data_IF_960674676382
#
_entry.id   IF_960674676382
#
_cell.length_a   1.000
_cell.length_b   1.000
_cell.length_c   1.000
_cell.angle_alpha   90.00
_cell.angle_beta   90.00
_cell.angle_gamma   90.00
#
_symmetry.space_group_name_H-M   'P 1'
#
loop_
_entity.id
_entity.type
_entity.pdbx_description
1 polymer ?
#
# COMPACT_ATOMS: atom_id res chain seq x y z
N UNK A 1 38.68 16.68 -29.30
CA UNK A 1 37.67 16.00 -30.02
C UNK A 1 37.07 14.86 -28.51
N UNK A 2 35.37 15.28 -28.03
CA UNK A 2 34.81 15.46 -27.15
C UNK A 2 33.46 14.32 -27.21
N UNK A 3 33.68 13.15 -26.77
CA UNK A 3 32.70 11.99 -27.15
C UNK A 3 31.64 12.10 -26.52
N UNK A 4 30.90 12.52 -27.18
CA UNK A 4 28.79 12.29 -27.02
C UNK A 4 28.60 11.16 -26.07
N UNK A 5 28.35 11.36 -25.09
CA UNK A 5 27.67 10.25 -24.22
C UNK A 5 26.14 9.90 -24.51
N UNK A 6 26.53 8.44 -25.12
CA UNK A 6 24.90 8.66 -25.82
C UNK A 6 23.83 8.08 -25.03
N UNK A 7 22.85 9.28 -25.15
CA UNK A 7 21.48 9.14 -24.05
C UNK A 7 21.11 7.58 -24.41
N UNK A 8 20.63 7.28 -23.16
CA UNK A 8 19.74 6.12 -23.45
C UNK A 8 18.87 5.81 -23.87
N UNK A 9 18.54 4.64 -24.95
CA UNK A 9 17.16 4.74 -25.65
C UNK A 9 15.97 5.18 -25.09
N UNK A 10 15.70 6.33 -25.83
CA UNK A 10 14.33 6.85 -25.61
C UNK A 10 12.98 5.74 -25.46
N UNK A 11 12.66 5.58 -24.66
CA UNK A 11 11.46 4.43 -23.93
C UNK A 11 10.13 5.04 -24.84
N UNK A 12 9.46 3.81 -25.80
CA UNK A 12 8.54 4.26 -26.65
C UNK A 12 7.25 4.54 -26.24
N UNK A 13 6.14 5.29 -26.62
CA UNK A 13 4.80 5.86 -25.96
C UNK A 13 4.34 4.88 -25.36
N UNK A 14 4.32 3.32 -26.47
CA UNK A 14 3.68 2.20 -25.79
C UNK A 14 4.26 1.63 -24.83
N UNK A 15 5.56 1.94 -24.66
CA UNK A 15 6.26 0.90 -23.60
C UNK A 15 6.02 2.08 -21.93
N UNK A 16 6.39 3.38 -22.12
CA UNK A 16 5.95 4.18 -21.11
C UNK A 16 4.10 3.83 -20.51
N UNK A 17 3.35 3.99 -21.58
CA UNK A 17 1.85 3.47 -21.25
C UNK A 17 1.62 2.17 -20.59
N UNK A 18 2.30 1.22 -20.65
CA UNK A 18 2.37 -0.39 -20.16
C UNK A 18 3.13 -0.35 -18.86
N UNK A 19 4.25 0.56 -18.40
CA UNK A 19 4.71 0.73 -16.95
C UNK A 19 3.72 1.82 -16.42
N UNK A 20 3.36 2.64 -16.63
CA UNK A 20 2.40 3.51 -16.19
C UNK A 20 0.85 2.45 -15.80
N UNK A 21 0.34 1.49 -16.69
CA UNK A 21 -1.04 1.18 -16.11
C UNK A 21 -0.31 -0.51 -15.19
N UNK A 22 1.11 -0.86 -15.46
CA UNK A 22 1.58 -1.50 -14.49
C UNK A 22 1.60 -1.10 -13.37
N UNK A 23 2.26 -0.22 -13.15
CA UNK A 23 2.37 0.76 -11.80
C UNK A 23 1.06 0.94 -11.17
N UNK A 24 -0.04 1.24 -11.90
CA UNK A 24 -1.49 1.78 -10.92
C UNK A 24 -1.92 0.78 -10.80
N UNK A 25 -1.46 -0.65 -11.39
CA UNK A 25 -2.36 -2.40 -10.60
C UNK A 25 -1.90 -2.20 -9.58
N UNK A 26 -0.39 -2.15 -9.14
CA UNK A 26 0.35 -1.93 -8.34
C UNK A 26 -0.73 -1.76 -6.60
N UNK A 27 -0.96 -0.49 -7.18
CA UNK A 27 -1.66 1.03 -6.32
C UNK A 27 -3.22 0.57 -6.10
N UNK A 28 -3.14 -0.62 -7.32
CA UNK A 28 -4.83 -0.83 -7.13
C UNK A 28 -5.01 -2.06 -6.23
N UNK A 29 -3.70 -2.94 -6.23
CA UNK A 29 -3.86 -4.24 -5.19
C UNK A 29 -3.74 -3.61 -3.46
N UNK A 30 -3.54 -2.59 -3.37
CA UNK A 30 -2.83 -2.29 -1.90
C UNK A 30 -3.84 -1.63 -1.67
N UNK A 31 -4.69 -0.71 -1.99
CA UNK A 31 -5.92 -0.23 -2.40
C UNK A 31 -7.34 -1.45 -1.67
N UNK A 32 -6.85 -1.97 -2.93
CA UNK A 32 -8.45 -3.16 -2.41
C UNK A 32 -7.38 -3.74 -1.23
N UNK A 33 -6.21 -4.19 -0.88
CA UNK A 33 -6.09 -4.93 0.63
C UNK A 33 -6.59 -4.15 1.36
N UNK A 34 -6.14 -2.78 1.58
CA UNK A 34 -6.62 -1.90 2.48
C UNK A 34 -7.90 -1.51 2.75
N UNK A 35 -8.96 -1.44 1.65
CA UNK A 35 -10.10 -1.13 1.65
C UNK A 35 -11.20 -3.10 2.04
N UNK A 36 -10.57 -3.72 1.80
CA UNK A 36 -11.68 -4.87 2.10
C UNK A 36 -11.53 -5.76 3.68
N UNK A 37 -10.98 -5.04 4.06
CA UNK A 37 -11.45 -5.14 5.82
C UNK A 37 -12.21 -3.98 6.38
N UNK A 38 -12.22 -3.08 5.69
CA UNK A 38 -13.24 -1.59 6.06
C UNK A 38 -14.41 -2.07 5.34
N UNK A 39 -14.68 -2.83 4.38
CA UNK A 39 -15.79 -3.55 3.41
C UNK A 39 -16.40 -4.20 4.52
N UNK A 40 -15.55 -5.40 5.20
CA UNK A 40 -15.69 -6.30 6.23
C UNK A 40 -15.81 -6.26 7.26
N UNK A 41 -15.70 -4.97 7.68
CA UNK A 41 -15.46 -4.30 9.20
C UNK A 41 -16.52 -5.28 10.19
N UNK A 42 -18.19 -5.38 9.58
CA UNK A 42 -19.18 -6.20 10.60
C UNK A 42 -18.64 -7.59 10.76
N UNK A 43 -18.35 -8.29 9.89
CA UNK A 43 -17.98 -9.53 9.97
C UNK A 43 -16.63 -9.59 10.57
N UNK A 44 -15.77 -8.46 10.77
CA UNK A 44 -14.51 -9.19 11.41
C UNK A 44 -14.81 -9.11 12.94
N UNK A 45 -15.66 -7.53 13.31
CA UNK A 45 -16.39 -7.08 14.72
C UNK A 45 -16.78 -8.48 15.18
N UNK A 46 -17.45 -9.45 14.06
CA UNK A 46 -18.07 -10.46 15.24
C UNK A 46 -17.44 -11.81 15.44
N UNK A 47 -16.27 -11.62 14.40
CA UNK A 47 -15.18 -13.12 14.17
C UNK A 47 -14.13 -12.78 15.20
N UNK A 48 -13.69 -11.43 15.46
CA UNK A 48 -12.44 -11.07 16.27
C UNK A 48 -12.90 -10.56 17.72
N UNK A 49 -14.01 -9.76 17.68
CA UNK A 49 -14.41 -8.95 18.94
C UNK A 49 -15.41 -9.41 19.28
N UNK A 50 -15.89 -10.94 19.25
CA UNK A 50 -17.36 -11.67 19.94
C UNK A 50 -17.53 -11.43 21.59
N UNK A 51 -16.31 -11.19 22.54
CA UNK A 51 -16.19 -11.41 23.28
C UNK A 51 -17.03 -10.01 24.34
N UNK A 52 -16.93 -9.01 23.65
CA UNK A 52 -18.19 -7.64 23.83
C UNK A 52 -19.63 -7.51 23.17
N UNK A 53 -19.94 -6.75 23.76
CA UNK A 53 -21.68 -6.06 23.26
C UNK A 53 -21.12 -5.98 21.56
N UNK A 54 -22.04 -5.67 20.57
CA UNK A 54 -22.28 -5.91 19.22
C UNK A 54 -21.78 -4.60 18.71
N UNK A 55 -22.24 -3.63 19.49
CA UNK A 55 -21.80 -1.87 19.51
C UNK A 55 -20.48 -1.47 19.85
N UNK A 56 -20.00 -2.40 20.75
CA UNK A 56 -18.63 -2.28 21.02
C UNK A 56 -17.04 -2.76 19.92
N UNK A 57 -17.88 -4.28 19.98
CA UNK A 57 -17.32 -4.81 18.39
C UNK A 57 -17.18 -4.46 17.39
N UNK A 58 -17.96 -3.75 17.03
CA UNK A 58 -17.83 -2.70 15.62
C UNK A 58 -17.07 -1.86 16.03
N UNK A 59 -17.51 -0.88 16.71
CA UNK A 59 -16.46 0.26 17.19
C UNK A 59 -15.12 -0.45 17.50
N UNK A 60 -14.23 -1.49 18.07
CA UNK A 60 -13.35 -1.74 18.10
C UNK A 60 -12.66 -2.57 16.59
N UNK A 61 -13.56 -2.66 15.50
CA UNK A 61 -13.30 -3.22 14.33
C UNK A 61 -12.78 -1.70 13.31
N UNK A 62 -13.64 -0.62 13.61
CA UNK A 62 -13.33 0.10 13.04
C UNK A 62 -12.17 1.08 13.59
N UNK A 63 -11.91 1.38 14.75
CA UNK A 63 -10.83 1.51 15.32
C UNK A 63 -9.38 0.94 14.97
N UNK A 64 -9.37 -0.47 14.71
CA UNK A 64 -8.74 -1.29 14.22
C UNK A 64 -8.36 -0.42 12.78
N UNK A 65 -9.09 -0.52 12.31
CA UNK A 65 -9.30 0.35 10.94
C UNK A 65 -8.72 1.66 10.85
N UNK A 66 -9.14 2.51 11.77
CA UNK A 66 -8.75 3.61 11.80
C UNK A 66 -7.07 3.78 12.41
N UNK A 67 -6.90 3.09 13.20
CA UNK A 67 -5.38 2.71 13.62
C UNK A 67 -4.57 2.72 12.48
N UNK A 68 -4.78 1.83 11.92
CA UNK A 68 -4.22 1.51 10.28
C UNK A 68 -3.82 2.63 9.45
N UNK A 69 -4.69 4.02 9.50
CA UNK A 69 -4.59 5.18 9.11
C UNK A 69 -3.56 5.70 9.58
N UNK A 70 -3.95 6.19 11.25
CA UNK A 70 -2.89 7.02 12.28
C UNK A 70 -1.55 6.26 12.61
N UNK A 71 -1.39 5.41 11.84
CA UNK A 71 0.32 5.07 12.00
C UNK A 71 0.68 5.19 10.19
N UNK A 72 -0.11 5.80 9.11
CA UNK A 72 0.73 5.84 8.01
C UNK A 72 1.80 7.20 8.53
N UNK A 73 1.57 8.43 8.79
CA UNK A 73 2.91 9.59 9.16
C UNK A 73 4.17 8.45 9.51
N UNK A 74 3.98 7.55 10.58
CA UNK A 74 5.50 7.19 10.81
C UNK A 74 5.68 5.97 10.43
N UNK A 75 5.07 5.49 9.07
CA UNK A 75 5.16 4.47 8.06
C UNK A 75 6.03 5.25 7.13
N UNK A 76 5.67 6.37 6.84
CA UNK A 76 6.33 7.58 6.08
C UNK A 76 7.49 7.74 6.53
N UNK A 77 7.96 8.83 7.28
CA UNK A 77 9.14 8.38 8.30
C UNK A 77 10.07 7.49 8.14
N UNK A 78 9.94 6.14 8.48
CA UNK A 78 10.21 5.10 8.10
C UNK A 78 10.66 4.48 7.26
N UNK A 79 9.89 4.53 6.26
CA UNK A 79 10.51 3.69 5.34
C UNK A 79 10.74 4.49 4.22
N UNK A 80 10.47 6.25 4.42
CA UNK A 80 11.15 7.09 3.49
C UNK A 80 12.40 7.14 3.35
N UNK A 81 12.85 6.81 5.10
CA UNK A 81 14.38 7.12 5.52
C UNK A 81 15.04 5.74 4.51
N UNK A 82 14.59 4.84 4.75
CA UNK A 82 15.01 3.25 4.50
C UNK A 82 15.29 3.67 3.00
N UNK A 83 14.46 4.24 2.12
CA UNK A 83 14.28 4.40 0.71
C UNK A 83 15.28 5.53 -0.15
N UNK A 84 15.73 6.51 0.95
CA UNK A 84 17.03 7.15 0.71
C UNK A 84 17.95 6.74 0.97
N UNK A 85 18.00 6.41 1.71
CA UNK A 85 19.56 5.65 2.14
C UNK A 85 19.53 4.16 1.64
N UNK A 86 18.79 3.20 1.54
CA UNK A 86 18.92 1.63 1.08
C UNK A 86 18.76 1.57 -0.87
N UNK A 87 17.74 3.09 -1.30
CA UNK A 87 16.91 2.68 -2.32
C UNK A 87 15.34 2.21 -2.22
N UNK A 88 14.98 3.43 -3.16
CA UNK A 88 13.50 3.42 -3.64
C UNK A 88 12.83 2.36 -3.73
N UNK A 89 13.54 0.99 -4.73
CA UNK A 89 12.90 -0.06 -5.30
C UNK A 89 13.09 -0.99 -3.85
N UNK A 90 13.83 -1.21 -2.93
CA UNK A 90 13.90 -1.92 -2.43
C UNK A 90 12.99 -1.89 -1.03
N UNK A 91 12.93 -0.45 -0.55
CA UNK A 91 11.82 -0.56 0.09
C UNK A 91 10.42 -0.41 -0.25
N UNK A 92 10.08 0.14 -1.42
CA UNK A 92 8.69 -0.64 -1.82
C UNK A 92 8.72 -1.76 -2.32
N UNK A 93 9.84 -2.71 -2.25
CA UNK A 93 9.04 -4.27 -2.12
C UNK A 93 8.81 -4.74 -0.86
N UNK A 94 9.68 -4.16 0.43
CA UNK A 94 9.53 -4.66 1.36
C UNK A 94 8.25 -4.27 1.32
N UNK A 95 7.67 -2.84 1.87
CA UNK A 95 6.60 -2.55 1.80
C UNK A 95 5.13 -3.01 1.62
N UNK A 96 5.44 -3.69 0.12
CA UNK A 96 4.32 -4.42 -0.36
C UNK A 96 4.03 -5.55 -0.07
N UNK A 97 5.19 -6.73 0.30
CA UNK A 97 5.57 -7.73 1.09
C UNK A 97 4.63 -7.53 2.42
N UNK A 98 5.40 -6.44 3.36
CA UNK A 98 4.91 -6.50 4.65
C UNK A 98 3.15 -6.38 4.42
N UNK A 99 2.98 -5.42 3.45
CA UNK A 99 1.27 -5.13 3.05
C UNK A 99 0.31 -5.95 3.00
N UNK A 100 0.29 -7.26 1.67
CA UNK A 100 -0.19 -8.23 1.05
C UNK A 100 0.21 -10.01 2.25
N UNK A 101 1.11 -9.67 2.72
CA UNK A 101 1.68 -10.68 4.11
C UNK A 101 0.73 -10.35 5.08
N UNK A 102 0.42 -9.28 5.61
CA UNK A 102 -0.74 -9.07 6.90
C UNK A 102 -2.04 -9.11 6.46
N UNK A 103 -2.30 -8.73 4.98
CA UNK A 103 -3.82 -9.01 4.46
C UNK A 103 -4.02 -10.82 4.28
N UNK A 104 -2.85 -11.09 4.21
CA UNK A 104 -2.99 -13.05 3.62
C UNK A 104 -3.35 -13.67 5.07
N UNK A 105 -2.34 -13.18 6.23
CA UNK A 105 -2.25 -13.25 7.43
C UNK A 105 -3.91 -13.02 8.32
N UNK A 106 -4.68 -11.98 7.71
CA UNK A 106 -5.98 -11.59 8.37
C UNK A 106 -6.84 -12.97 7.82
N UNK A 107 -6.70 -13.48 6.34
CA UNK A 107 -6.97 -14.52 5.88
C UNK A 107 -7.16 -16.06 6.75
N UNK A 108 -5.77 -15.96 7.11
CA UNK A 108 -5.86 -17.44 8.07
C UNK A 108 -5.75 -17.64 9.59
N UNK A 109 -5.92 -15.87 10.17
CA UNK A 109 -5.98 -15.67 11.34
C UNK A 109 -6.79 -16.47 12.02
N UNK A 110 -7.09 -17.55 13.33
CA UNK A 110 -8.11 -17.90 14.33
C UNK A 110 -8.70 -16.82 14.70
N UNK A 111 -10.13 -17.65 15.16
CA UNK A 111 -10.91 -16.12 15.28
C UNK A 111 -11.40 -16.45 17.26
N UNK A 112 -11.87 -15.29 17.29
CA UNK A 112 -11.84 -15.21 18.59
C UNK A 112 -12.80 -16.44 19.63
N UNK A 113 -13.57 -17.05 18.77
CA UNK A 113 -13.82 -18.52 19.40
C UNK A 113 -13.01 -19.93 19.70
N UNK A 114 -11.91 -19.03 18.71
CA UNK A 114 -10.40 -20.28 18.69
C UNK A 114 -9.54 -20.22 19.50
N UNK A 115 -8.88 -18.63 19.90
CA UNK A 115 -7.70 -18.45 20.62
C UNK A 115 -8.10 -16.93 21.42
N UNK A 116 -9.60 -17.06 21.54
CA UNK A 116 -9.61 -15.72 22.81
C UNK A 116 -8.91 -14.29 22.41
N UNK A 117 -8.71 -13.26 23.28
CA UNK A 117 -8.27 -12.06 23.17
C UNK A 117 -6.93 -12.19 22.29
N UNK A 118 -6.44 -13.10 21.74
CA UNK A 118 -4.91 -13.14 21.09
C UNK A 118 -5.60 -13.05 19.88
N UNK A 119 -6.61 -13.64 19.13
CA UNK A 119 -7.12 -13.10 18.28
C UNK A 119 -7.22 -11.80 17.91
N UNK A 120 -7.85 -10.65 18.35
CA UNK A 120 -8.01 -9.23 18.02
C UNK A 120 -6.47 -8.87 18.43
N UNK A 121 -5.80 -8.76 18.88
CA UNK A 121 -4.38 -8.75 19.12
C UNK A 121 -3.91 -8.99 18.52
N UNK A 122 -3.60 -9.69 17.32
CA UNK A 122 -2.74 -10.33 16.29
C UNK A 122 -3.52 -9.38 14.82
N UNK A 123 -4.87 -9.57 15.16
CA UNK A 123 -5.28 -8.63 13.59
C UNK A 123 -5.02 -7.00 13.83
N UNK A 124 -5.17 -6.48 15.06
CA UNK A 124 -4.38 -5.09 15.37
C UNK A 124 -3.02 -5.25 14.85
N UNK A 125 -2.43 -6.02 15.51
CA UNK A 125 -0.70 -5.86 15.24
C UNK A 125 -0.62 -6.17 13.46
N UNK A 126 -1.30 -7.15 12.66
CA UNK A 126 -1.39 -7.25 11.34
C UNK A 126 -1.94 -5.68 10.41
N UNK A 127 -3.06 -4.93 11.16
CA UNK A 127 -3.76 -4.01 10.85
C UNK A 127 -2.39 -2.84 11.11
N UNK A 128 -1.66 -2.79 11.69
CA UNK A 128 -0.84 -1.55 11.95
C UNK A 128 0.66 -2.26 11.46
N UNK A 129 1.44 -3.15 10.96
CA UNK A 129 2.05 -3.62 9.95
C UNK A 129 1.56 -3.17 8.53
N UNK A 130 0.27 -3.06 8.07
CA UNK A 130 -0.19 -3.04 7.04
C UNK A 130 -0.55 -1.23 6.68
N UNK A 131 -0.48 -0.77 7.49
CA UNK A 131 -0.75 0.75 7.81
C UNK A 131 0.43 1.41 7.63
N UNK A 132 1.34 1.01 8.36
CA UNK A 132 2.96 1.46 8.15
C UNK A 132 3.38 1.29 6.96
N UNK A 133 3.36 0.14 6.34
CA UNK A 133 4.16 -0.76 4.98
C UNK A 133 3.18 0.78 3.91
N UNK A 134 1.58 0.73 4.16
CA UNK A 134 1.25 2.39 2.83
C UNK A 134 2.02 3.43 3.21
N UNK A 135 2.22 4.14 4.04
CA UNK A 135 2.34 5.32 4.79
C UNK A 135 3.63 5.64 3.79
N UNK A 136 4.85 5.07 3.60
CA UNK A 136 6.12 5.40 2.81
C UNK A 136 5.24 5.82 1.25
N UNK A 137 4.70 4.80 0.85
CA UNK A 137 4.76 5.09 -0.96
C UNK A 137 3.43 5.70 -1.43
N UNK A 138 2.45 6.07 -0.96
CA UNK A 138 1.09 7.04 -1.74
C UNK A 138 1.38 8.32 -1.65
N UNK A 139 2.14 8.57 -0.58
CA UNK A 139 2.50 10.18 -0.30
C UNK A 139 3.52 10.73 -1.41
N UNK A 140 5.14 9.81 -1.02
CA UNK A 140 5.90 10.34 -2.30
C UNK A 140 5.33 10.20 -3.62
N UNK A 141 4.57 8.86 -3.67
CA UNK A 141 4.33 9.11 -5.51
C UNK A 141 3.19 10.26 -6.09
N UNK A 142 2.00 10.87 -5.02
CA UNK A 142 1.47 12.10 -5.09
C UNK A 142 2.19 12.95 -5.84
N UNK A 143 2.83 13.63 -4.64
CA UNK A 143 4.39 14.52 -4.83
C UNK A 143 5.35 14.24 -6.07
N UNK A 144 5.51 13.27 -6.18
CA UNK A 144 6.45 12.94 -7.03
C UNK A 144 5.68 13.36 -8.71
N UNK A 145 4.67 12.48 -9.29
CA UNK A 145 3.94 12.85 -9.94
C UNK A 145 2.86 14.66 -9.77
N UNK A 146 3.05 15.10 -9.15
CA UNK A 146 2.49 16.51 -9.14
C UNK A 146 3.83 17.47 -9.52
N UNK A 147 4.86 17.18 -9.23
CA UNK A 147 6.05 18.14 -9.55
C UNK A 147 6.43 17.59 -11.32
N UNK A 148 6.35 16.40 -11.78
CA UNK A 148 7.00 16.05 -13.34
C UNK A 148 5.78 16.02 -14.14
N UNK A 149 4.18 16.42 -13.52
CA UNK A 149 3.15 16.31 -14.65
C UNK A 149 3.83 17.82 -15.64
N UNK A 150 3.11 17.54 -16.71
CA UNK A 150 3.05 18.85 -17.89
C UNK A 150 2.41 20.09 -17.51
N UNK A 151 3.02 21.45 -17.81
CA UNK A 151 2.12 22.39 -17.16
C UNK A 151 0.75 22.89 -18.00
N UNK A 152 -0.44 22.60 -16.33
CA UNK A 152 -1.33 22.92 -17.10
C UNK A 152 -2.34 21.05 -16.76
N UNK A 153 -1.47 20.03 -16.97
CA UNK A 153 -2.25 18.81 -16.42
C UNK A 153 -1.75 18.42 -15.49
N UNK A 154 -1.12 18.74 -14.24
CA UNK A 154 -1.40 18.41 -12.90
C UNK A 154 -2.81 17.59 -12.41
N UNK A 155 -3.74 18.19 -12.44
CA UNK A 155 -5.03 18.14 -11.98
C UNK A 155 -5.44 16.54 -12.72
N UNK A 156 -4.73 16.54 -13.84
CA UNK A 156 -5.13 15.34 -14.33
C UNK A 156 -4.58 14.17 -13.90
N UNK A 157 -3.43 14.30 -13.81
CA UNK A 157 -2.49 13.25 -13.67
C UNK A 157 -2.34 12.99 -12.28
N UNK A 158 -2.67 13.92 -11.00
CA UNK A 158 -2.77 13.38 -10.07
C UNK A 158 -4.35 13.19 -9.25
N UNK A 159 -5.34 13.45 -10.45
CA UNK A 159 -6.78 12.39 -10.49
C UNK A 159 -6.46 11.29 -10.84
N UNK A 160 -5.44 10.77 -11.65
CA UNK A 160 -5.08 9.54 -12.01
C UNK A 160 -4.98 8.46 -11.01
N UNK A 161 -3.86 8.94 -9.86
CA UNK A 161 -3.48 8.52 -8.88
C UNK A 161 -4.68 8.07 -8.11
N UNK A 162 -5.25 9.08 -7.44
CA UNK A 162 -6.96 9.09 -6.65
C UNK A 162 -7.79 8.06 -7.34
N UNK A 163 -7.99 7.86 -8.34
CA UNK A 163 -8.77 7.06 -8.82
C UNK A 163 -8.56 5.47 -8.61
N UNK A 164 -7.31 5.38 -8.73
CA UNK A 164 -6.55 3.70 -8.40
C UNK A 164 -7.17 3.67 -6.36
N UNK A 165 -7.28 4.29 -5.87
CA UNK A 165 -7.72 4.22 -4.71
C UNK A 165 -9.18 3.50 -4.76
N UNK A 166 -9.95 4.64 -5.68
CA UNK A 166 -11.47 3.94 -5.62
C UNK A 166 -11.26 2.78 -6.86
N UNK A 167 -10.83 2.18 -7.74
CA UNK A 167 -10.92 1.40 -8.12
C UNK A 167 -10.27 0.09 -7.54
N UNK A 168 -9.67 0.26 -6.11
CA UNK A 168 -9.26 -0.83 -5.36
C UNK A 168 -10.52 -0.84 -4.42
N UNK A 169 -10.72 0.26 -3.96
CA UNK A 169 -12.33 -0.29 -3.15
C UNK A 169 -13.09 -0.89 -4.21
N UNK A 170 -13.44 -0.50 -5.32
CA UNK A 170 -14.26 -1.43 -6.23
C UNK A 170 -14.33 -2.74 -6.31
N UNK A 171 -12.90 -2.84 -6.88
CA UNK A 171 -11.99 -4.67 -6.82
C UNK A 171 -12.67 -5.19 -5.36
N UNK A 172 -12.30 -4.27 -4.27
CA UNK A 172 -12.58 -5.03 -3.04
C UNK A 172 -14.13 -5.43 -2.77
N UNK A 173 -15.47 -4.87 -3.21
CA UNK A 173 -16.30 -5.19 -3.05
C UNK A 173 -17.02 -6.28 -4.01
N UNK A 174 -16.34 -6.02 -5.59
CA UNK A 174 -16.28 -7.53 -6.22
C UNK A 174 -15.85 -8.52 -5.97
N UNK A 175 -14.89 -8.24 -5.25
CA UNK A 175 -14.77 -9.63 -4.75
C UNK A 175 -15.57 -10.08 -4.04
N UNK A 176 -16.01 -9.91 -2.89
CA UNK A 176 -16.44 -9.97 -1.48
C UNK A 176 -17.88 -10.23 -2.18
N UNK A 177 -18.70 -9.79 -3.20
CA UNK A 177 -19.83 -10.01 -3.59
C UNK A 177 -19.50 -11.50 -4.10
N UNK A 178 -18.87 -11.55 -5.28
CA UNK A 178 -18.70 -12.79 -5.97
C UNK A 178 -18.21 -13.70 -5.00
N UNK A 179 -18.11 -13.65 -3.62
CA UNK A 179 -17.80 -14.60 -2.80
C UNK A 179 -18.89 -14.75 -2.15
N UNK A 180 -19.52 -13.98 -1.87
CA UNK A 180 -20.81 -13.73 -1.08
C UNK A 180 -21.96 -14.86 -1.72
N UNK A 181 -21.85 -14.47 -3.21
CA UNK A 181 -22.65 -15.23 -3.97
C UNK A 181 -22.11 -16.79 -4.15
N UNK A 182 -21.13 -17.36 -4.37
CA UNK A 182 -20.78 -18.45 -4.85
C UNK A 182 -21.00 -18.82 -3.35
N UNK A 183 -20.25 -18.62 -1.82
CA UNK A 183 -20.90 -19.31 -1.12
C UNK A 183 -22.28 -19.15 -0.19
N UNK A 184 -23.03 -18.29 -0.77
CA UNK A 184 -24.48 -17.73 0.02
C UNK A 184 -24.02 -17.29 1.07
N UNK A 185 -24.77 -16.09 1.78
CA UNK A 185 -24.59 -15.67 2.53
C UNK A 185 -24.29 -16.45 4.06
N UNK A 186 -25.04 -17.24 4.32
CA UNK A 186 -24.86 -18.10 5.55
C UNK A 186 -23.17 -18.73 5.97
N UNK A 187 -22.94 -19.53 4.64
CA UNK A 187 -21.76 -20.03 4.40
C UNK A 187 -20.37 -18.97 4.70
N UNK A 188 -20.88 -17.70 3.70
CA UNK A 188 -19.79 -16.05 3.44
C UNK A 188 -19.52 -15.98 5.09
N UNK A 189 -20.41 -15.45 5.84
CA UNK A 189 -20.47 -15.03 7.46
C UNK A 189 -19.73 -16.30 8.22
N UNK A 190 -19.46 -17.44 8.03
CA UNK A 190 -19.25 -17.99 8.67
C UNK A 190 -17.60 -18.83 8.44
N UNK A 191 -17.49 -18.64 7.02
CA UNK A 191 -16.02 -18.64 6.66
C UNK A 191 -15.53 -18.37 5.19
N UNK A 192 -16.35 -18.04 4.66
CA UNK A 192 -16.43 -17.47 3.20
C UNK A 192 -15.76 -16.01 2.86
N UNK A 193 -15.70 -15.39 4.12
CA UNK A 193 -15.09 -14.07 4.46
C UNK A 193 -13.53 -13.82 4.12
N UNK A 194 -13.16 -14.87 4.81
CA UNK A 194 -11.77 -15.38 4.60
C UNK A 194 -10.94 -15.25 3.62
N UNK A 195 -12.27 -15.69 1.73
CA UNK A 195 -11.69 -15.93 0.79
C UNK A 195 -11.10 -14.61 0.45
N UNK A 196 -12.12 -13.52 -0.04
CA UNK A 196 -11.11 -12.46 -0.42
C UNK A 196 -9.70 -11.90 0.27
N UNK A 197 -9.42 -12.55 1.52
CA UNK A 197 -8.15 -12.28 2.10
C UNK A 197 -7.01 -13.15 1.55
N UNK A 198 -7.49 -14.19 1.43
CA UNK A 198 -6.43 -15.56 1.05
C UNK A 198 -6.07 -15.11 -0.62
N UNK A 199 -7.13 -14.67 -1.42
CA UNK A 199 -7.13 -14.08 -2.65
C UNK A 199 -6.04 -13.12 -3.15
N UNK A 200 -5.57 -12.56 -2.01
CA UNK A 200 -4.46 -11.23 -1.53
C UNK A 200 -3.52 -11.88 -2.53
N UNK A 201 -3.05 -12.83 -1.53
CA UNK A 201 -1.70 -13.53 -1.61
C UNK A 201 -1.25 -13.52 -3.53
N UNK A 202 -2.47 -13.85 -4.33
CA UNK A 202 -2.34 -13.73 -5.91
C UNK A 202 -1.89 -12.68 -6.26
N UNK A 203 -2.91 -11.47 -6.09
CA UNK A 203 -2.77 -10.00 -6.35
C UNK A 203 -1.19 -9.32 -5.65
N UNK A 204 -0.48 -9.78 -4.02
CA UNK A 204 0.40 -10.13 -4.01
C UNK A 204 1.98 -10.23 -5.08
N UNK A 205 1.66 -11.48 -5.54
CA UNK A 205 2.14 -12.08 -6.27
C UNK A 205 2.56 -11.27 -7.53
N UNK A 206 1.62 -10.88 -8.53
CA UNK A 206 1.43 -9.98 -9.12
C UNK A 206 2.21 -8.59 -9.41
N UNK A 207 1.62 -7.67 -7.86
CA UNK A 207 2.21 -6.81 -7.06
C UNK A 207 4.06 -6.65 -7.25
N UNK A 208 4.32 -7.73 -6.88
CA UNK A 208 5.86 -8.43 -6.68
C UNK A 208 6.28 -8.41 -7.86
N UNK A 209 6.07 -8.87 -8.82
CA UNK A 209 6.31 -9.24 -10.58
C UNK A 209 6.24 -8.34 -11.10
N UNK A 210 5.32 -7.32 -10.89
CA UNK A 210 5.32 -6.22 -11.51
C UNK A 210 6.43 -4.94 -11.07
N UNK A 211 6.92 -4.92 -10.25
CA UNK A 211 7.85 -4.18 -9.21
C UNK A 211 8.73 -4.52 -9.29
N UNK A 212 9.19 -5.78 -9.45
CA UNK A 212 10.65 -6.28 -9.58
C UNK A 212 10.95 -5.58 -11.15
N UNK A 213 10.19 -5.44 -12.22
CA UNK A 213 10.13 -4.98 -13.34
C UNK A 213 10.82 -3.77 -13.77
N UNK A 214 10.37 -3.30 -12.69
CA UNK A 214 10.70 -1.51 -12.39
C UNK A 214 11.93 -1.15 -12.24
N UNK A 215 12.74 0.06 -12.93
CA UNK A 215 14.16 0.06 -12.94
C UNK A 215 13.88 1.43 -11.70
N UNK A 216 14.63 1.41 -10.84
CA UNK A 216 15.37 2.25 -9.96
C UNK A 216 15.41 4.02 -10.95
N UNK A 217 14.76 5.18 -10.06
CA UNK A 217 14.86 6.24 -10.95
C UNK A 217 16.43 6.29 -11.60
N UNK A 218 16.48 6.90 -12.37
CA UNK A 218 17.67 8.11 -13.18
C UNK A 218 18.42 9.07 -12.27
N UNK A 219 17.33 10.03 -11.81
CA UNK A 219 18.14 10.54 -10.54
C UNK A 219 18.55 10.07 -9.68
N UNK A 220 17.89 9.09 -8.63
CA UNK A 220 18.35 8.63 -7.82
C UNK A 220 20.27 7.81 -8.01
N UNK A 221 19.93 6.83 -9.21
CA UNK A 221 21.37 6.35 -9.63
C UNK A 221 22.22 7.60 -9.77
N UNK A 222 21.75 8.56 -10.76
CA UNK A 222 22.73 10.01 -10.46
C UNK A 222 23.70 10.25 -9.33
N UNK A 223 22.15 10.44 -8.17
CA UNK A 223 22.96 10.97 -6.88
C UNK A 223 23.64 9.88 -6.39
N UNK A 224 23.42 8.97 -6.35
CA UNK A 224 24.46 7.16 -6.02
C UNK A 224 25.74 7.21 -6.74
N UNK A 225 25.88 7.89 -7.77
CA UNK A 225 26.99 7.91 -8.70
C UNK A 225 27.74 9.08 -8.35
N UNK A 226 27.31 9.73 -7.96
CA UNK A 226 28.21 11.66 -7.51
C UNK A 226 28.57 11.68 -5.73
N UNK A 227 28.28 10.08 -5.57
CA UNK A 227 28.59 10.07 -4.02
C UNK A 227 27.59 11.07 -3.23
N UNK A 228 26.90 12.07 -3.76
CA UNK A 228 25.38 13.24 -2.97
C UNK A 228 24.17 12.18 -2.40
N UNK A 229 24.84 11.07 -1.78
CA UNK A 229 23.48 10.52 -0.91
C UNK A 229 23.89 10.88 0.65
N UNK A 230 22.77 11.79 0.99
CA UNK A 230 22.47 12.40 2.40
C UNK A 230 22.50 11.51 3.46
N UNK A 231 23.15 12.00 4.78
CA UNK A 231 23.40 10.49 6.06
C UNK A 231 22.23 10.54 6.72
N UNK A 232 21.84 12.02 6.57
CA UNK A 232 20.98 12.56 8.02
C UNK A 232 19.32 13.57 6.90
N UNK A 233 18.45 12.14 5.81
CA UNK A 233 17.73 13.19 4.95
C UNK A 233 16.44 13.41 6.44
N UNK A 234 16.08 12.99 7.29
CA UNK A 234 15.10 13.43 8.01
C UNK A 234 15.23 14.72 8.91
N UNK A 235 16.66 14.65 9.14
CA UNK A 235 17.46 15.79 9.78
C UNK A 235 17.49 17.04 9.03
N UNK A 236 17.73 17.02 8.02
CA UNK A 236 17.70 17.78 6.71
C UNK A 236 16.61 18.75 6.14
N UNK A 237 15.95 17.77 6.16
CA UNK A 237 14.38 17.68 5.68
C UNK A 237 13.32 18.54 6.49
N UNK A 238 13.72 18.30 8.13
CA UNK A 238 12.73 18.89 8.97
C UNK A 238 13.86 19.99 10.09
N UNK A 239 14.89 19.40 10.00
CA UNK A 239 15.54 20.60 10.88
C UNK A 239 16.56 21.46 10.36
N UNK A 240 16.46 21.57 9.47
CA UNK A 240 16.69 22.88 8.43
C UNK A 240 15.62 23.54 7.62
N UNK A 241 15.60 24.87 8.41
CA UNK A 241 14.56 25.99 8.39
C UNK A 241 14.23 26.66 7.02
N UNK A 242 15.20 26.61 6.23
CA UNK A 242 15.69 26.92 4.94
C UNK A 242 15.42 26.25 3.52
N UNK A 243 15.34 24.60 4.26
CA UNK A 243 14.73 23.68 2.96
C UNK A 243 13.27 23.65 3.35
N UNK A 244 12.53 24.29 3.56
CA UNK A 244 10.92 24.15 4.08
C UNK A 244 10.66 25.63 3.73
N UNK A 245 11.21 26.24 3.14
CA UNK A 245 10.78 27.13 1.80
C UNK A 245 10.49 26.53 0.54
N UNK A 246 9.21 26.31 0.13
CA UNK A 246 8.74 26.08 -1.05
C UNK A 246 9.14 27.13 -2.03
#
# INVERSE_FOLDING_TARGET
MSSIARGAPATTPAEERKVIIASSLGTVFEWYDFYLYGSLAATIAKQFFSGVPETQALIFALLAFAAGFAVRPFGAVFFGRIGDLVGRKYTFLVTIIIMGASTFGVGILPTYAQIGVAAPIILIILRLLQGLALGGEYGGAATYVAEHAPQGKRGAHTAWIQTTATMGLFLSLLVILGCRNYFGPKDFDDYGWRVPFLISIFLLAISVWIRTKLNESPTFQRMKAEGKQSKAPLTEAFGEWKNLKL
#
